data_IF_097716662730
#
_entry.id   IF_097716662730
#
_cell.length_a   1.000
_cell.length_b   1.000
_cell.length_c   1.000
_cell.angle_alpha   90.00
_cell.angle_beta   90.00
_cell.angle_gamma   90.00
#
_symmetry.space_group_name_H-M   'P 1'
#
loop_
_entity.id
_entity.type
_entity.pdbx_description
1 polymer ?
#
# COMPACT_ATOMS: atom_id res chain seq x y z
N UNK A 1 -12.78 -18.17 -10.00
CA UNK A 1 -12.21 -18.45 -8.42
C UNK A 1 -10.60 -18.57 -8.34
N UNK A 2 -9.65 -19.66 -9.13
CA UNK A 2 -8.87 -20.10 -8.77
C UNK A 2 -7.96 -19.03 -9.84
N UNK A 3 -8.56 -18.41 -10.85
CA UNK A 3 -7.27 -17.72 -11.91
C UNK A 3 -7.57 -16.63 -11.20
N UNK A 4 -8.59 -16.04 -10.62
CA UNK A 4 -8.75 -15.08 -9.97
C UNK A 4 -7.79 -14.33 -8.70
N UNK A 5 -7.64 -15.17 -8.32
CA UNK A 5 -7.11 -15.41 -6.39
C UNK A 5 -5.74 -15.38 -7.43
N UNK A 6 -5.32 -16.22 -8.34
CA UNK A 6 -3.88 -16.01 -8.37
C UNK A 6 -3.60 -14.39 -9.76
N UNK A 7 -4.20 -13.76 -10.08
CA UNK A 7 -4.46 -12.77 -10.60
C UNK A 7 -3.94 -11.55 -9.24
N UNK A 8 -4.84 -11.63 -8.53
CA UNK A 8 -4.54 -10.81 -7.39
C UNK A 8 -3.37 -11.37 -6.33
N UNK A 9 -2.78 -12.06 -5.91
CA UNK A 9 -1.53 -12.82 -5.44
C UNK A 9 -0.26 -12.20 -6.04
N UNK A 10 -0.58 -12.75 -7.60
CA UNK A 10 0.69 -11.76 -7.77
C UNK A 10 0.42 -10.03 -8.25
N UNK A 11 -0.32 -9.76 -8.00
CA UNK A 11 -0.43 -8.19 -7.99
C UNK A 11 -0.08 -7.72 -6.78
N UNK A 12 -0.42 -8.63 -6.01
CA UNK A 12 0.32 -8.34 -4.28
C UNK A 12 2.02 -8.61 -4.39
N UNK A 13 2.42 -9.62 -4.99
CA UNK A 13 3.68 -9.76 -5.28
C UNK A 13 4.77 -9.03 -5.70
N UNK A 14 3.84 -8.52 -7.29
CA UNK A 14 4.27 -7.20 -7.93
C UNK A 14 4.61 -6.37 -6.87
N UNK A 15 3.81 -5.81 -6.11
CA UNK A 15 3.52 -4.68 -5.14
C UNK A 15 4.79 -4.60 -4.47
N UNK A 16 4.55 -5.81 -3.36
CA UNK A 16 5.95 -6.06 -2.66
C UNK A 16 7.39 -6.25 -2.96
N UNK A 17 7.39 -6.84 -4.23
CA UNK A 17 8.79 -6.41 -5.07
C UNK A 17 8.85 -5.17 -5.79
N UNK A 18 8.30 -4.24 -6.19
CA UNK A 18 8.29 -3.15 -6.22
C UNK A 18 9.05 -2.12 -5.04
N UNK A 19 8.29 -2.49 -3.84
CA UNK A 19 8.86 -1.54 -2.88
C UNK A 19 10.07 -2.04 -1.86
N UNK A 20 10.07 -3.45 -2.45
CA UNK A 20 12.01 -3.89 -2.16
C UNK A 20 13.10 -3.69 -2.87
N UNK A 21 12.54 -3.11 -4.57
CA UNK A 21 13.81 -3.10 -4.75
C UNK A 21 13.74 -1.75 -5.45
N UNK A 22 12.42 -0.94 -5.15
CA UNK A 22 12.35 0.51 -5.63
C UNK A 22 12.83 1.83 -4.62
N UNK A 23 14.09 1.63 -3.86
CA UNK A 23 14.54 2.61 -2.52
C UNK A 23 15.09 3.75 -2.98
N UNK A 24 14.77 4.51 -3.90
CA UNK A 24 15.62 6.10 -4.42
C UNK A 24 14.15 6.99 -4.06
N UNK A 25 13.27 6.83 -4.49
CA UNK A 25 12.23 7.76 -3.41
C UNK A 25 10.59 7.42 -2.81
N UNK A 26 10.91 8.18 -1.46
CA UNK A 26 9.60 7.79 -0.93
C UNK A 26 8.39 7.66 -1.16
N UNK A 27 8.40 8.41 -2.53
CA UNK A 27 6.61 8.69 -2.96
C UNK A 27 6.64 7.23 -3.53
N UNK A 28 7.85 6.72 -4.31
CA UNK A 28 7.36 5.30 -5.45
C UNK A 28 6.82 4.07 -4.03
N UNK A 29 7.63 4.26 -2.96
CA UNK A 29 7.36 3.12 -1.61
C UNK A 29 6.08 3.25 -1.56
N UNK A 30 5.22 4.88 -1.36
CA UNK A 30 3.91 4.83 -1.06
C UNK A 30 2.91 4.37 -1.91
N UNK A 31 3.18 4.40 -3.17
CA UNK A 31 2.69 4.26 -4.42
C UNK A 31 2.88 2.80 -4.79
N UNK A 32 3.36 1.78 -4.32
CA UNK A 32 3.40 0.06 -3.94
C UNK A 32 2.67 -0.15 -3.00
N UNK A 33 2.48 0.82 -2.31
CA UNK A 33 2.10 0.38 -0.58
C UNK A 33 0.42 0.38 -0.98
N UNK A 34 -0.11 1.78 -1.54
CA UNK A 34 -1.57 2.04 -2.23
C UNK A 34 -1.81 0.93 -3.20
N UNK A 35 -0.61 0.39 -4.00
CA UNK A 35 -1.39 -0.90 -4.85
C UNK A 35 -1.53 -2.16 -4.20
N UNK A 36 -0.67 -2.80 -3.55
CA UNK A 36 -0.96 -3.58 -2.51
C UNK A 36 -2.11 -3.98 -1.79
N UNK A 37 -2.58 -2.57 -1.29
CA UNK A 37 -3.88 -1.95 -0.46
C UNK A 37 -4.83 -2.26 -1.41
N UNK A 38 -5.17 -2.14 -2.55
CA UNK A 38 -6.15 -1.72 -3.68
C UNK A 38 -6.14 -3.41 -4.01
N UNK A 39 -4.74 -4.29 -4.20
CA UNK A 39 -4.77 -5.71 -4.32
C UNK A 39 -6.26 -6.51 -3.51
N UNK A 40 -5.99 -5.88 -2.27
CA UNK A 40 -6.31 -6.81 -0.99
C UNK A 40 -7.78 -6.67 -0.98
N UNK A 41 -8.25 -5.14 -1.13
CA UNK A 41 -9.81 -4.36 -1.12
C UNK A 41 -10.67 -5.67 -2.31
N UNK A 42 -10.08 -5.37 -4.00
CA UNK A 42 -10.57 -6.16 -4.58
C UNK A 42 -11.08 -7.36 -4.53
N UNK A 43 -9.99 -8.05 -3.76
CA UNK A 43 -10.38 -9.23 -3.30
C UNK A 43 -11.24 -9.90 -2.38
N UNK A 44 -11.24 -9.04 -1.19
CA UNK A 44 -12.70 -9.19 -0.33
C UNK A 44 -13.64 -8.81 -0.83
N UNK A 45 -13.42 -7.91 -1.69
CA UNK A 45 -14.74 -7.12 -2.54
C UNK A 45 -15.55 -8.19 -3.10
N UNK A 46 -14.64 -9.16 -4.56
CA UNK A 46 -15.32 -10.29 -4.73
C UNK A 46 -15.35 -11.34 -3.80
N UNK A 47 -14.83 -11.68 -2.83
CA UNK A 47 -14.97 -13.00 -1.86
C UNK A 47 -16.67 -12.43 -0.89
N UNK A 48 -16.83 -11.57 -1.37
CA UNK A 48 -18.28 -11.15 -0.35
C UNK A 48 -19.29 -11.22 -1.28
N UNK A 49 -18.61 -10.92 -2.11
CA UNK A 49 -19.96 -10.65 -3.76
C UNK A 49 -20.13 -12.57 -4.10
N UNK A 50 -19.37 -13.39 -4.07
CA UNK A 50 -19.29 -14.71 -4.29
C UNK A 50 -19.83 -15.90 -3.09
N UNK A 51 -19.67 -15.07 -2.12
CA UNK A 51 -20.50 -15.51 -0.76
C UNK A 51 -21.96 -14.90 -0.23
N UNK A 52 -22.49 -14.19 -1.03
CA UNK A 52 -23.34 -13.65 -0.90
C UNK A 52 -23.39 -13.04 0.24
N UNK A 53 -22.45 -12.61 1.00
CA UNK A 53 -22.71 -12.75 2.30
C UNK A 53 -22.46 -10.80 3.05
N UNK A 54 -23.74 -10.40 2.89
CA UNK A 54 -23.99 -8.91 2.83
C UNK A 54 -23.71 -8.36 3.80
N UNK A 55 -23.73 -9.15 5.53
CA UNK A 55 -22.96 -8.81 6.37
C UNK A 55 -21.30 -8.75 6.69
N UNK A 56 -20.86 -8.93 5.48
CA UNK A 56 -19.28 -8.90 5.33
C UNK A 56 -19.27 -8.11 4.71
N UNK A 57 -20.11 -6.77 3.52
CA UNK A 57 -19.62 -5.93 2.65
C UNK A 57 -19.21 -4.50 3.21
N UNK A 58 -19.35 -4.45 4.82
CA UNK A 58 -18.61 -3.31 5.66
C UNK A 58 -16.95 -3.48 5.28
N UNK A 59 -17.13 -4.53 5.64
CA UNK A 59 -15.37 -4.93 5.50
C UNK A 59 -14.22 -4.44 4.80
N UNK A 60 -14.67 -4.29 3.43
CA UNK A 60 -13.38 -3.78 3.00
C UNK A 60 -13.84 -2.49 2.62
N UNK A 61 -14.86 -1.83 3.04
CA UNK A 61 -14.89 0.13 2.90
C UNK A 61 -14.10 0.41 4.49
N UNK A 62 -13.76 -0.53 5.28
CA UNK A 62 -13.97 0.04 6.64
C UNK A 62 -11.85 -0.57 6.00
N UNK A 63 -11.30 -1.38 5.18
CA UNK A 63 -10.02 -1.67 5.20
C UNK A 63 -9.67 -0.33 4.28
N UNK A 64 -10.43 0.00 2.93
CA UNK A 64 -10.32 1.47 2.89
C UNK A 64 -10.30 2.40 3.60
N UNK A 65 -10.75 3.05 4.51
CA UNK A 65 -10.77 4.01 5.21
C UNK A 65 -9.63 3.59 6.31
N UNK A 66 -8.96 2.40 6.35
CA UNK A 66 -7.54 2.64 6.97
C UNK A 66 -6.36 2.99 6.46
N UNK A 67 -6.51 2.43 4.70
CA UNK A 67 -5.81 2.39 3.87
C UNK A 67 -5.38 4.65 3.68
N UNK A 68 -6.40 4.94 3.47
CA UNK A 68 -6.39 6.26 3.51
C UNK A 68 -5.64 7.42 4.42
N UNK A 69 -6.18 6.35 5.69
CA UNK A 69 -5.06 7.15 6.92
C UNK A 69 -3.71 6.56 6.76
N UNK A 70 -3.49 5.74 6.84
CA UNK A 70 -1.87 4.87 6.30
C UNK A 70 -1.34 5.88 4.87
N UNK A 71 -1.87 5.99 4.15
CA UNK A 71 -1.42 6.89 2.95
C UNK A 71 -1.49 8.68 3.55
N UNK A 72 -2.04 9.09 4.19
CA UNK A 72 -1.91 10.32 4.99
C UNK A 72 -0.58 10.89 5.53
N UNK A 73 -0.68 9.86 7.15
CA UNK A 73 0.68 9.92 6.91
C UNK A 73 2.22 9.66 6.71
N UNK A 74 1.73 8.71 5.50
CA UNK A 74 2.88 8.67 4.93
C UNK A 74 3.04 9.88 4.10
N UNK A 75 2.50 10.62 3.30
CA UNK A 75 2.38 11.93 3.08
C UNK A 75 3.07 12.88 3.61
N UNK A 76 2.62 12.25 4.93
CA UNK A 76 3.05 13.90 6.30
C UNK A 76 4.55 14.04 6.41
N UNK A 77 4.72 11.62 6.61
CA UNK A 77 5.96 11.99 7.09
C UNK A 77 7.40 12.77 5.25
N UNK A 78 6.82 12.46 4.36
CA UNK A 78 7.06 12.47 3.41
C UNK A 78 7.27 14.40 3.08
N UNK A 79 6.56 14.91 3.55
CA UNK A 79 6.65 16.64 3.60
C UNK A 79 7.53 17.21 4.71
N UNK A 80 7.78 16.11 5.76
CA UNK A 80 8.45 16.23 6.74
C UNK A 80 9.99 16.33 6.62
N UNK A 81 10.43 15.04 5.61
CA UNK A 81 11.45 14.75 5.57
C UNK A 81 12.04 15.70 4.29
N UNK A 82 11.31 16.03 3.36
CA UNK A 82 11.39 17.28 2.17
C UNK A 82 11.70 18.65 3.04
N UNK A 83 11.31 19.14 4.20
CA UNK A 83 12.06 19.99 4.84
C UNK A 83 13.40 20.40 5.57
N UNK A 84 13.38 18.83 5.89
CA UNK A 84 14.62 18.46 6.74
C UNK A 84 15.88 18.27 5.89
N UNK A 85 15.84 17.78 4.76
CA UNK A 85 16.98 17.00 4.23
C UNK A 85 16.28 17.74 2.70
N UNK A 86 16.05 18.52 2.31
CA UNK A 86 15.55 19.31 0.92
C UNK A 86 14.99 17.89 -0.44
N UNK A 87 15.07 16.56 -0.01
CA UNK A 87 14.73 16.06 -1.13
C UNK A 87 14.38 14.51 -0.34
N UNK A 88 13.57 14.45 -1.50
CA UNK A 88 12.47 12.53 -1.28
C UNK A 88 13.33 11.49 -1.11
N UNK A 89 14.71 11.73 -1.06
CA UNK A 89 15.44 10.35 -1.10
C UNK A 89 15.84 9.59 -0.23
N UNK A 90 15.66 8.51 0.47
CA UNK A 90 15.82 7.48 1.43
C UNK A 90 17.75 7.50 2.02
N UNK A 91 17.88 7.88 0.96
CA UNK A 91 19.67 7.73 0.78
C UNK A 91 20.07 8.88 1.91
N UNK A 92 18.98 10.05 2.52
CA UNK A 92 19.82 10.92 3.09
C UNK A 92 19.39 10.90 4.81
N UNK A 93 18.46 9.97 4.91
CA UNK A 93 18.35 9.39 6.26
C UNK A 93 19.38 8.45 7.10
N UNK A 94 20.20 8.81 7.27
CA UNK A 94 21.35 7.72 8.02
C UNK A 94 22.04 8.59 9.13
N UNK A 95 21.66 9.30 9.64
CA UNK A 95 21.70 10.49 10.81
C UNK A 95 21.67 9.03 11.96
N UNK A 96 20.82 7.73 11.90
CA UNK A 96 20.36 7.35 12.70
C UNK A 96 21.71 5.89 13.17
N UNK A 97 22.68 5.77 11.72
CA UNK A 97 23.61 4.80 11.89
C UNK A 97 24.59 5.37 12.93
N UNK A 98 24.52 6.45 13.91
CA UNK A 98 25.86 6.29 14.72
C UNK A 98 25.18 5.36 16.59
#
# INVERSE_FOLDING_TARGET
MTLTLFIFTSMFTLGLAGLTFHRTHLLSALLCLEGMMLSIFIALSLWTLQFNSINFSASPLLLLAFSACEASVGLALLVATTRTHGSDRINTLNLLQC
#
